data_IF_258209359446
#
_entry.id   IF_258209359446
#
_cell.length_a   1.000
_cell.length_b   1.000
_cell.length_c   1.000
_cell.angle_alpha   90.00
_cell.angle_beta   90.00
_cell.angle_gamma   90.00
#
_symmetry.space_group_name_H-M   'P 1'
#
loop_
_entity.id
_entity.type
_entity.pdbx_description
1 polymer ?
#
# COMPACT_ATOMS: atom_id res chain seq x y z
N UNK A 1 12.39 -11.28 -11.00
CA UNK A 1 13.24 -10.00 -10.52
C UNK A 1 12.67 -9.90 -9.28
N UNK A 2 13.28 -9.32 -8.33
CA UNK A 2 13.17 -9.00 -6.86
C UNK A 2 12.06 -8.08 -6.77
N UNK A 3 11.03 -8.46 -5.99
CA UNK A 3 9.80 -7.50 -6.19
C UNK A 3 10.21 -5.91 -5.69
N UNK A 4 10.74 -5.53 -4.62
CA UNK A 4 11.41 -3.84 -4.41
C UNK A 4 11.92 -3.64 -5.76
N UNK A 5 12.83 -4.31 -6.96
CA UNK A 5 13.14 -3.73 -7.74
C UNK A 5 12.20 -3.11 -8.95
N UNK A 6 11.19 -4.24 -9.04
CA UNK A 6 10.01 -4.04 -9.86
C UNK A 6 9.00 -2.55 -9.62
N UNK A 7 8.58 -2.52 -8.08
CA UNK A 7 8.71 -2.08 -7.62
C UNK A 7 8.67 -0.51 -7.39
N UNK A 8 10.38 -0.29 -7.62
CA UNK A 8 11.26 1.08 -7.86
C UNK A 8 11.36 1.12 -9.76
N UNK A 9 10.79 0.44 -10.62
CA UNK A 9 10.50 0.78 -11.77
C UNK A 9 9.36 1.89 -12.08
N UNK A 10 8.00 2.03 -11.44
CA UNK A 10 7.28 2.77 -11.07
C UNK A 10 7.92 3.86 -10.93
N UNK A 11 8.71 4.74 -10.27
CA UNK A 11 9.17 5.59 -9.79
C UNK A 11 10.81 5.86 -10.71
N UNK A 12 10.59 5.35 -11.99
CA UNK A 12 11.42 6.00 -12.77
C UNK A 12 11.31 7.22 -13.20
N UNK A 13 9.99 7.34 -13.58
CA UNK A 13 9.66 8.83 -14.61
C UNK A 13 9.94 9.87 -13.36
N UNK A 14 9.88 9.87 -12.29
CA UNK A 14 9.64 10.40 -10.99
C UNK A 14 11.53 11.18 -10.43
N UNK A 15 12.44 10.06 -10.74
CA UNK A 15 13.79 9.82 -10.43
C UNK A 15 13.96 11.71 -10.39
N UNK A 16 14.29 12.56 -11.02
CA UNK A 16 14.24 13.67 -10.43
C UNK A 16 14.17 14.30 -9.45
N UNK A 17 12.27 14.13 -9.38
CA UNK A 17 11.67 15.04 -8.33
C UNK A 17 12.05 13.65 -7.23
N UNK A 18 12.31 12.41 -7.07
CA UNK A 18 12.81 11.47 -5.99
C UNK A 18 14.03 12.05 -5.24
N UNK A 19 15.24 13.02 -6.16
CA UNK A 19 16.49 13.12 -5.85
C UNK A 19 16.08 14.71 -5.25
N UNK A 20 15.59 15.53 -5.90
CA UNK A 20 15.23 16.77 -5.17
C UNK A 20 14.64 16.99 -3.66
N UNK A 21 13.56 15.67 -3.39
CA UNK A 21 13.33 15.35 -2.45
C UNK A 21 14.36 14.93 -1.39
N UNK A 22 15.03 14.22 -1.56
CA UNK A 22 15.95 13.51 -0.79
C UNK A 22 16.63 14.59 -0.39
N UNK A 23 17.40 15.50 -1.50
CA UNK A 23 18.05 16.98 -0.98
C UNK A 23 17.32 17.75 -0.21
N UNK A 24 16.31 17.81 -0.36
CA UNK A 24 15.29 18.70 0.51
C UNK A 24 15.48 18.09 2.26
N UNK A 25 15.11 16.71 1.96
CA UNK A 25 15.38 15.90 3.38
C UNK A 25 17.14 16.30 3.87
N UNK A 26 17.82 16.14 3.09
CA UNK A 26 19.46 16.11 3.93
C UNK A 26 19.57 17.87 4.41
N UNK A 27 18.84 18.65 3.57
CA UNK A 27 18.88 19.81 4.20
C UNK A 27 17.95 20.08 5.37
N UNK A 28 16.40 19.11 5.68
CA UNK A 28 15.35 19.43 6.59
C UNK A 28 16.12 18.66 8.09
N UNK A 29 17.23 17.64 7.33
CA UNK A 29 17.42 17.12 8.82
C UNK A 29 18.81 17.86 9.22
N UNK A 30 19.84 18.72 8.43
CA UNK A 30 20.45 19.59 8.93
C UNK A 30 19.80 21.05 9.67
N UNK A 31 19.04 21.39 9.01
CA UNK A 31 18.44 22.34 10.08
C UNK A 31 17.44 21.74 11.50
N UNK A 32 17.29 20.78 11.22
CA UNK A 32 16.55 20.37 12.39
C UNK A 32 17.37 20.04 13.70
N UNK A 33 18.86 19.48 13.21
CA UNK A 33 19.99 19.45 13.80
C UNK A 33 20.57 21.28 14.44
N UNK A 34 20.26 21.73 13.97
CA UNK A 34 20.54 23.04 14.22
C UNK A 34 19.63 23.40 15.20
N UNK A 35 18.61 23.42 15.08
CA UNK A 35 17.32 23.69 16.00
C UNK A 35 17.96 24.07 17.47
N UNK A 36 18.68 23.46 18.06
CA UNK A 36 18.67 23.05 19.30
C UNK A 36 20.13 24.66 20.28
N UNK A 37 20.94 24.80 19.16
CA UNK A 37 22.02 25.52 19.18
C UNK A 37 21.65 26.83 20.09
N UNK A 38 20.46 27.59 18.85
CA UNK A 38 20.13 29.19 19.87
C UNK A 38 20.02 28.94 21.04
N UNK A 39 19.63 28.56 21.46
CA UNK A 39 18.85 27.83 23.31
C UNK A 39 20.55 27.60 23.81
N UNK A 40 21.40 26.80 23.18
CA UNK A 40 23.26 27.08 23.94
C UNK A 40 23.54 28.06 24.10
N UNK A 41 23.65 28.71 23.49
CA UNK A 41 24.06 30.50 23.03
C UNK A 41 23.43 30.88 24.07
N UNK A 42 21.90 31.11 24.53
CA UNK A 42 21.32 31.96 25.33
C UNK A 42 21.78 31.59 26.59
N UNK A 43 22.04 30.02 27.19
CA UNK A 43 21.94 29.26 28.05
C UNK A 43 23.92 29.72 28.55
N UNK A 44 24.05 29.51 27.94
CA UNK A 44 26.00 29.79 28.06
C UNK A 44 26.61 30.95 28.27
N UNK A 45 26.10 31.90 27.21
CA UNK A 45 26.64 33.36 27.31
C UNK A 45 26.06 34.49 27.84
N UNK A 46 24.27 34.03 27.55
CA UNK A 46 23.74 35.29 27.68
C UNK A 46 23.04 35.51 29.59
N UNK A 47 23.00 34.01 29.99
CA UNK A 47 22.54 33.49 31.49
C UNK A 47 23.42 34.08 32.62
N UNK A 48 25.00 33.70 32.30
CA UNK A 48 26.16 33.86 33.45
C UNK A 48 26.90 34.73 33.24
N UNK A 49 26.93 35.64 32.04
CA UNK A 49 27.97 37.12 31.70
C UNK A 49 26.81 38.06 31.04
N UNK A 50 26.74 39.46 32.10
CA UNK A 50 26.54 40.30 31.11
C UNK A 50 26.62 41.29 30.35
N UNK A 51 28.19 40.67 29.48
CA UNK A 51 28.72 41.16 28.85
C UNK A 51 28.80 39.70 27.39
N UNK A 52 28.11 40.29 26.34
CA UNK A 52 27.94 39.62 25.18
C UNK A 52 29.58 39.14 24.95
N UNK A 53 29.89 37.68 24.82
CA UNK A 53 31.69 37.53 24.21
C UNK A 53 32.02 37.77 22.62
N UNK A 54 33.27 38.64 22.51
CA UNK A 54 33.27 39.50 21.34
C UNK A 54 33.32 38.49 20.75
N UNK A 55 32.75 37.07 20.04
CA UNK A 55 33.14 36.46 19.24
C UNK A 55 31.13 36.78 18.87
N UNK A 56 30.12 37.03 19.02
CA UNK A 56 28.90 37.03 19.13
C UNK A 56 28.29 38.56 19.10
N UNK A 57 28.85 39.42 19.77
CA UNK A 57 29.15 41.04 19.81
C UNK A 57 28.75 41.27 18.63
N UNK A 58 30.13 40.89 17.13
CA UNK A 58 30.03 41.32 16.17
C UNK A 58 28.54 40.70 15.39
N UNK A 59 28.03 40.05 15.72
CA UNK A 59 26.72 40.00 14.74
C UNK A 59 25.48 40.25 15.37
N UNK A 60 25.74 40.66 16.74
CA UNK A 60 24.46 40.81 17.34
C UNK A 60 23.71 42.22 17.96
N UNK A 61 25.42 43.32 18.01
CA UNK A 61 25.84 44.40 18.85
C UNK A 61 25.91 44.22 20.48
N UNK A 62 26.66 45.44 21.00
CA UNK A 62 26.93 45.20 22.65
C UNK A 62 25.39 45.35 23.12
N UNK A 63 24.27 45.11 22.86
CA UNK A 63 23.41 45.52 23.54
C UNK A 63 22.75 43.84 24.14
N UNK A 64 22.54 43.45 25.47
CA UNK A 64 22.35 41.88 25.67
C UNK A 64 20.45 41.83 25.59
N UNK A 65 20.05 42.77 25.51
CA UNK A 65 18.10 42.60 25.00
C UNK A 65 18.19 42.42 23.54
N UNK A 66 18.95 43.10 22.94
CA UNK A 66 18.50 42.94 21.24
C UNK A 66 19.11 41.80 21.23
N UNK A 67 20.44 40.89 21.84
CA UNK A 67 20.87 39.85 21.24
C UNK A 67 20.05 38.73 21.54
N UNK A 68 19.36 38.68 22.69
CA UNK A 68 18.08 38.00 23.06
C UNK A 68 16.80 37.67 22.11
N UNK A 69 16.42 38.92 22.03
CA UNK A 69 15.45 39.10 20.58
C UNK A 69 15.81 38.59 19.84
N UNK A 70 17.03 38.61 18.62
CA UNK A 70 17.71 38.04 18.12
C UNK A 70 17.83 36.53 17.59
N UNK A 71 18.09 36.02 18.98
CA UNK A 71 18.36 34.34 19.49
C UNK A 71 16.86 34.04 19.70
N UNK A 72 15.73 34.74 20.41
CA UNK A 72 14.25 34.33 19.48
C UNK A 72 13.72 34.43 18.54
N UNK A 73 14.22 35.33 17.86
CA UNK A 73 13.87 35.37 16.35
C UNK A 73 14.66 34.00 15.46
N UNK A 74 15.39 33.86 15.87
CA UNK A 74 16.59 33.11 14.79
C UNK A 74 15.54 31.55 15.65
N UNK A 75 15.18 31.31 16.68
CA UNK A 75 14.97 30.08 16.65
C UNK A 75 13.33 30.05 15.93
N UNK A 76 12.66 30.98 15.88
CA UNK A 76 11.25 31.00 15.73
C UNK A 76 11.70 30.78 13.66
N UNK A 77 12.77 31.64 13.16
CA UNK A 77 12.71 31.57 11.78
C UNK A 77 13.25 30.06 11.48
N UNK A 78 14.90 29.44 11.91
CA UNK A 78 14.58 27.87 12.11
C UNK A 78 13.63 27.44 12.19
N UNK A 79 12.70 27.19 12.94
CA UNK A 79 11.56 26.22 12.72
C UNK A 79 10.88 26.82 11.57
N UNK A 80 10.34 27.75 11.47
CA UNK A 80 9.74 28.10 10.11
C UNK A 80 10.67 27.60 9.17
N UNK A 81 11.77 27.79 9.06
CA UNK A 81 12.52 27.21 7.44
C UNK A 81 12.25 26.19 7.73
N UNK A 82 12.41 24.97 9.08
CA UNK A 82 12.55 23.51 8.63
C UNK A 82 11.07 23.32 8.51
N UNK A 83 10.16 24.04 9.57
CA UNK A 83 8.68 23.04 8.84
C UNK A 83 8.29 23.49 7.46
N UNK A 84 8.64 24.76 6.86
CA UNK A 84 8.12 25.01 5.14
C UNK A 84 8.90 23.73 4.06
N UNK A 85 10.46 23.24 4.67
CA UNK A 85 11.39 22.33 3.74
C UNK A 85 10.59 20.67 4.11
N UNK A 86 10.59 20.64 5.47
CA UNK A 86 9.37 19.09 5.68
C UNK A 86 8.51 19.27 4.99
N UNK A 87 7.99 20.20 5.08
CA UNK A 87 6.06 19.87 4.34
C UNK A 87 6.24 19.78 2.66
N UNK A 88 7.20 21.15 2.69
CA UNK A 88 8.10 20.90 0.80
C UNK A 88 8.16 19.46 0.56
N UNK A 89 9.31 18.57 1.15
CA UNK A 89 9.63 17.36 1.08
C UNK A 89 8.61 16.16 1.40
N UNK A 90 7.74 16.24 1.91
CA UNK A 90 6.73 15.17 2.61
C UNK A 90 5.77 15.71 1.22
N UNK A 91 5.32 16.78 0.32
CA UNK A 91 4.66 16.81 -0.30
C UNK A 91 5.09 16.57 -1.46
N UNK A 92 6.16 16.61 -1.43
CA UNK A 92 6.81 16.24 -2.91
C UNK A 92 6.32 14.69 -2.68
N UNK A 93 7.34 13.51 -1.81
CA UNK A 93 7.46 12.52 -1.45
C UNK A 93 6.15 11.85 -1.91
N UNK A 94 4.95 12.62 -1.31
CA UNK A 94 2.89 11.79 -0.95
C UNK A 94 3.03 11.56 -2.75
N UNK A 95 3.19 12.99 -3.39
CA UNK A 95 2.52 13.71 -4.65
C UNK A 95 3.11 12.05 -5.34
N UNK A 96 4.35 11.84 -5.67
CA UNK A 96 5.13 10.45 -6.25
C UNK A 96 4.86 9.55 -6.48
N UNK A 97 4.44 9.45 -4.61
CA UNK A 97 3.44 8.27 -4.12
C UNK A 97 2.14 7.51 -4.70
N UNK A 98 1.60 8.74 -4.68
CA UNK A 98 0.30 8.53 -5.48
C UNK A 98 0.15 8.72 -7.11
N UNK A 99 0.77 8.91 -7.42
CA UNK A 99 1.53 9.30 -9.11
C UNK A 99 1.42 7.60 -9.52
N UNK A 100 2.39 7.02 -8.48
CA UNK A 100 2.89 5.47 -8.87
C UNK A 100 1.72 4.60 -8.73
N UNK A 101 0.98 5.16 -7.00
CA UNK A 101 -0.29 4.35 -7.33
C UNK A 101 -0.86 4.38 -8.22
N UNK A 102 -1.31 5.12 -9.06
CA UNK A 102 -2.15 5.50 -9.90
C UNK A 102 -2.03 4.80 -10.91
N UNK A 103 -0.70 5.03 -11.56
CA UNK A 103 -0.04 3.85 -12.63
C UNK A 103 -0.78 2.61 -12.32
N UNK A 104 -0.10 1.94 -11.41
CA UNK A 104 -0.33 0.57 -10.94
C UNK A 104 -1.84 0.11 -10.69
N UNK A 105 -2.54 0.91 -9.93
CA UNK A 105 -3.80 0.66 -10.28
C UNK A 105 -4.73 1.02 -11.76
N UNK A 106 -4.13 1.58 -12.51
CA UNK A 106 -5.15 1.74 -13.85
C UNK A 106 -4.50 0.26 -14.82
N UNK A 107 -2.65 0.06 -14.76
CA UNK A 107 -2.24 -1.18 -15.04
C UNK A 107 -3.17 -2.22 -14.82
N UNK A 108 -3.53 -2.58 -13.40
CA UNK A 108 -3.96 -3.65 -12.77
C UNK A 108 -5.41 -3.90 -13.34
N UNK A 109 -5.86 -2.74 -13.66
CA UNK A 109 -7.44 -2.59 -14.12
C UNK A 109 -7.61 -2.63 -15.23
N UNK A 110 -6.68 -2.80 -16.62
CA UNK A 110 -6.84 -2.71 -17.65
C UNK A 110 -6.48 -3.92 -18.08
N UNK A 111 -5.33 -4.95 -17.36
CA UNK A 111 -4.83 -6.39 -17.31
C UNK A 111 -6.02 -7.13 -16.90
N UNK A 112 -6.65 -6.74 -16.14
CA UNK A 112 -7.72 -7.62 -15.14
C UNK A 112 -8.92 -7.72 -16.30
N UNK A 113 -9.80 -6.18 -16.85
CA UNK A 113 -10.63 -6.45 -17.97
C UNK A 113 -9.71 -7.11 -19.24
N UNK A 114 -8.35 -6.98 -19.56
CA UNK A 114 -8.08 -8.11 -20.79
C UNK A 114 -7.98 -9.72 -20.36
N UNK A 115 -8.08 -9.78 -19.05
CA UNK A 115 -8.56 -11.37 -18.73
C UNK A 115 -9.46 -12.33 -19.29
N UNK A 116 -8.82 -13.69 -19.55
CA UNK A 116 -10.14 -14.20 -20.33
C UNK A 116 -11.29 -14.57 -19.17
N UNK A 117 -12.63 -14.53 -19.89
CA UNK A 117 -13.53 -15.11 -19.10
C UNK A 117 -13.43 -16.27 -18.02
N UNK A 118 -12.76 -17.06 -18.06
CA UNK A 118 -12.12 -18.66 -17.52
C UNK A 118 -11.44 -17.91 -15.91
N UNK A 119 -10.65 -16.67 -16.15
CA UNK A 119 -10.49 -16.21 -14.82
C UNK A 119 -11.38 -15.78 -13.76
N UNK A 120 -12.38 -14.80 -14.60
CA UNK A 120 -13.46 -14.14 -13.82
C UNK A 120 -14.65 -15.30 -13.28
N UNK A 121 -14.52 -16.45 -13.78
CA UNK A 121 -15.50 -17.62 -13.30
C UNK A 121 -14.58 -18.21 -12.46
N UNK A 122 -13.40 -18.49 -12.43
CA UNK A 122 -12.70 -19.19 -11.09
C UNK A 122 -12.29 -18.30 -10.09
N UNK A 123 -12.29 -17.26 -9.67
CA UNK A 123 -11.70 -15.83 -8.94
C UNK A 123 -13.15 -15.15 -8.48
N UNK A 124 -13.26 -15.43 -7.22
CA UNK A 124 -14.37 -14.34 -6.71
C UNK A 124 -14.09 -12.70 -7.05
N UNK A 125 -15.18 -11.89 -7.86
CA UNK A 125 -15.19 -10.98 -8.49
C UNK A 125 -14.33 -9.52 -7.15
N UNK A 126 -14.92 -9.88 -5.79
CA UNK A 126 -14.18 -9.57 -4.50
C UNK A 126 -12.76 -9.19 -4.62
N UNK A 127 -12.34 -10.19 -4.80
CA UNK A 127 -10.63 -10.46 -4.53
C UNK A 127 -10.12 -9.55 -5.75
N UNK A 128 -10.95 -9.38 -6.46
CA UNK A 128 -9.87 -8.74 -7.74
C UNK A 128 -9.90 -7.09 -7.61
N UNK A 129 -11.52 -6.99 -7.17
CA UNK A 129 -11.68 -5.57 -6.76
C UNK A 129 -10.87 -5.24 -5.63
N UNK A 130 -10.35 -6.16 -4.48
CA UNK A 130 -9.49 -5.52 -3.29
C UNK A 130 -8.11 -5.58 -3.64
N UNK A 131 -7.69 -6.60 -5.17
CA UNK A 131 -6.23 -6.24 -5.18
C UNK A 131 -5.60 -5.13 -5.76
N UNK A 132 -6.94 -4.53 -6.68
CA UNK A 132 -7.13 -3.43 -7.46
C UNK A 132 -7.19 -1.95 -6.43
N UNK A 133 -7.90 -2.24 -5.21
CA UNK A 133 -7.78 -1.04 -4.07
C UNK A 133 -6.74 -0.84 -3.09
N UNK A 134 -6.63 -2.03 -2.68
CA UNK A 134 -6.28 -2.39 -1.38
C UNK A 134 -4.78 -2.99 -1.07
N UNK A 135 -4.09 -3.77 -2.21
CA UNK A 135 -3.09 -4.35 -2.94
C UNK A 135 -2.42 -3.26 -3.09
N UNK A 136 -2.78 -2.97 -4.48
CA UNK A 136 -1.76 -1.65 -5.30
C UNK A 136 -1.57 -0.88 -4.03
N UNK A 137 -2.00 -0.25 -3.25
CA UNK A 137 -1.09 0.75 -1.89
C UNK A 137 0.17 0.12 -1.52
N UNK A 138 0.12 -0.95 -1.44
CA UNK A 138 1.81 -1.62 -1.44
C UNK A 138 2.55 -0.57 -2.25
N UNK A 139 3.02 -0.41 -2.82
CA UNK A 139 3.35 0.25 -3.71
C UNK A 139 3.77 1.83 -3.40
N UNK A 140 2.88 2.21 -2.44
CA UNK A 140 3.16 3.67 -1.99
C UNK A 140 4.03 2.85 -0.60
N UNK A 141 3.28 1.89 0.19
CA UNK A 141 4.07 1.84 1.25
C UNK A 141 5.58 1.85 0.90
N UNK A 142 5.74 1.03 -0.53
CA UNK A 142 7.42 0.67 -0.39
C UNK A 142 8.03 1.47 -0.36
N UNK A 143 8.04 2.76 -1.06
CA UNK A 143 8.21 4.02 -1.19
C UNK A 143 8.26 5.09 0.03
N UNK A 144 7.35 5.55 0.48
CA UNK A 144 7.05 6.35 1.25
C UNK A 144 7.67 5.99 2.66
N UNK A 145 6.83 4.71 2.78
CA UNK A 145 7.50 3.95 4.61
C UNK A 145 8.79 3.47 4.50
N UNK A 146 8.72 2.75 3.08
CA UNK A 146 10.50 1.76 2.63
C UNK A 146 11.38 2.85 2.96
N UNK A 147 11.45 2.96 1.59
CA UNK A 147 12.51 4.03 0.94
C UNK A 147 13.11 5.62 1.67
N UNK A 148 12.16 6.21 1.51
CA UNK A 148 11.95 7.54 2.20
C UNK A 148 11.87 7.26 3.70
N UNK A 149 11.59 7.32 4.41
CA UNK A 149 11.33 6.90 5.71
C UNK A 149 12.80 6.11 6.40
N UNK A 150 13.25 5.23 5.95
CA UNK A 150 14.47 4.32 6.15
C UNK A 150 15.49 5.34 6.11
N UNK A 151 15.34 6.10 4.60
CA UNK A 151 16.60 7.10 4.36
C UNK A 151 16.75 8.08 5.48
N UNK A 152 15.33 9.27 5.86
CA UNK A 152 15.76 9.97 6.65
C UNK A 152 16.28 9.54 7.67
N UNK A 153 15.61 8.47 8.57
CA UNK A 153 15.64 7.93 10.14
C UNK A 153 17.51 7.60 9.97
N UNK A 154 17.71 6.76 9.06
CA UNK A 154 18.96 6.87 8.94
C UNK A 154 20.33 7.71 9.11
N UNK A 155 19.60 8.35 8.09
CA UNK A 155 20.60 9.77 7.70
C UNK A 155 20.71 10.80 9.40
N UNK A 156 19.29 11.16 10.29
CA UNK A 156 19.07 11.46 11.00
C UNK A 156 19.80 11.09 12.36
N UNK A 157 19.84 9.62 12.29
CA UNK A 157 20.72 9.14 13.51
C UNK A 157 21.84 9.03 13.17
N UNK A 158 22.88 8.85 12.20
CA UNK A 158 23.85 9.58 12.03
C UNK A 158 24.60 10.48 12.16
N UNK A 159 23.28 11.65 11.65
CA UNK A 159 23.85 13.06 11.75
C UNK A 159 24.00 13.44 13.70
N UNK A 160 22.77 12.79 14.34
CA UNK A 160 22.56 13.11 15.64
C UNK A 160 23.62 12.53 16.88
N UNK A 161 24.37 11.35 15.67
CA UNK A 161 25.12 10.23 16.68
C UNK A 161 26.20 11.31 16.63
N UNK A 162 26.86 12.03 15.38
CA UNK A 162 28.30 12.68 14.86
C UNK A 162 28.15 14.17 16.02
N UNK A 163 27.20 14.57 16.05
CA UNK A 163 26.89 15.69 17.04
C UNK A 163 27.10 15.20 18.43
N UNK A 164 26.36 14.28 18.55
CA UNK A 164 26.16 14.15 20.10
C UNK A 164 27.72 13.33 20.51
N UNK A 165 28.89 12.65 20.36
CA UNK A 165 30.07 12.31 20.04
C UNK A 165 30.91 13.46 20.43
N UNK A 166 30.33 15.02 19.79
CA UNK A 166 31.22 16.09 19.35
C UNK A 166 31.06 16.72 20.46
N UNK A 167 30.02 16.61 21.45
CA UNK A 167 29.49 17.15 22.53
C UNK A 167 30.52 17.02 23.94
N UNK A 168 29.84 15.66 23.99
CA UNK A 168 30.51 14.18 24.94
C UNK A 168 30.17 13.28 24.27
N UNK A 169 31.40 12.40 24.58
CA UNK A 169 31.91 10.69 24.13
C UNK A 169 30.95 9.57 25.05
N UNK A 170 31.20 10.34 26.16
CA UNK A 170 30.66 9.48 27.54
C UNK A 170 29.62 9.14 27.76
N UNK A 171 28.69 10.43 27.46
CA UNK A 171 27.38 10.53 27.55
C UNK A 171 26.48 10.22 26.49
N UNK A 172 27.42 9.96 25.24
CA UNK A 172 26.76 9.65 23.85
C UNK A 172 27.12 7.69 24.14
N UNK A 173 27.96 7.58 24.82
CA UNK A 173 28.04 6.05 24.43
C UNK A 173 27.11 5.35 26.21
N UNK A 174 27.17 6.06 26.85
CA UNK A 174 25.65 5.75 27.79
C UNK A 174 24.51 5.82 27.22
N UNK A 175 24.24 6.77 26.90
CA UNK A 175 23.22 7.18 25.63
C UNK A 175 22.89 5.61 24.78
N UNK A 176 23.68 5.41 24.03
CA UNK A 176 24.36 4.37 23.33
C UNK A 176 23.63 2.87 23.83
N UNK A 177 24.22 2.93 25.08
CA UNK A 177 24.01 1.47 25.93
C UNK A 177 22.27 1.53 26.17
N UNK A 178 21.56 2.23 25.87
CA UNK A 178 20.30 2.19 26.24
C UNK A 178 19.54 1.72 24.97
N UNK A 179 20.26 1.74 24.13
CA UNK A 179 19.72 1.94 22.58
C UNK A 179 19.10 0.16 22.66
N UNK A 180 20.13 -0.87 22.50
CA UNK A 180 20.11 -2.25 22.07
C UNK A 180 18.65 -2.80 23.12
N UNK A 181 18.71 -2.09 24.43
CA UNK A 181 17.65 -2.62 25.45
C UNK A 181 15.98 -1.94 24.87
N UNK A 182 16.04 -0.62 24.14
CA UNK A 182 14.84 -0.23 23.13
C UNK A 182 14.64 -1.16 21.85
N UNK A 183 15.47 -1.71 21.27
CA UNK A 183 15.66 -2.51 20.04
C UNK A 183 14.90 -3.79 20.19
N UNK A 184 15.32 -4.44 21.79
CA UNK A 184 15.14 -6.04 21.86
C UNK A 184 13.60 -5.68 22.77
N UNK A 185 13.76 -4.75 23.17
CA UNK A 185 11.80 -4.66 23.73
C UNK A 185 10.93 -4.50 22.60
N UNK A 186 11.11 -3.51 21.38
CA UNK A 186 10.60 -3.63 20.18
C UNK A 186 10.53 -4.89 19.66
N UNK A 187 11.56 -5.63 19.46
CA UNK A 187 10.87 -6.64 18.57
C UNK A 187 10.29 -7.87 19.51
N UNK A 188 10.81 -7.79 20.52
CA UNK A 188 9.56 -8.97 21.44
C UNK A 188 8.21 -8.27 21.38
N UNK A 189 7.69 -7.07 21.36
CA UNK A 189 6.36 -6.91 21.16
C UNK A 189 6.13 -6.48 19.79
N UNK A 190 6.74 -6.52 18.77
CA UNK A 190 6.36 -6.29 17.59
C UNK A 190 6.12 -7.68 17.18
N UNK A 191 6.35 -8.82 17.30
CA UNK A 191 5.95 -10.31 16.93
C UNK A 191 5.06 -10.61 17.65
N UNK A 192 4.26 -10.39 18.75
CA UNK A 192 3.21 -10.39 19.71
C UNK A 192 2.15 -9.63 19.18
N UNK A 193 2.54 -8.37 18.34
CA UNK A 193 1.47 -7.26 17.83
C UNK A 193 1.19 -8.23 16.73
N UNK A 194 2.59 -8.87 15.77
CA UNK A 194 2.06 -9.13 13.79
C UNK A 194 0.74 -10.44 14.43
N UNK A 195 1.35 -11.65 15.50
CA UNK A 195 0.41 -12.76 15.49
C UNK A 195 -0.79 -12.30 16.38
N UNK A 196 -1.24 -11.37 16.41
CA UNK A 196 -2.53 -10.69 17.28
C UNK A 196 -2.98 -10.27 15.94
N UNK A 197 -2.22 -9.18 15.36
CA UNK A 197 -2.89 -8.34 14.12
C UNK A 197 -3.48 -9.24 13.09
N UNK A 198 -2.71 -10.55 12.75
CA UNK A 198 -3.40 -11.75 11.69
C UNK A 198 -4.74 -12.50 12.55
N UNK A 199 -4.75 -12.83 13.98
CA UNK A 199 -5.87 -13.04 14.31
C UNK A 199 -7.35 -12.12 14.01
N UNK A 200 -6.99 -10.41 14.10
CA UNK A 200 -8.20 -9.53 14.03
C UNK A 200 -8.27 -9.25 13.03
N UNK A 201 -7.49 -9.56 11.79
CA UNK A 201 -8.04 -10.09 10.18
C UNK A 201 -8.65 -10.91 9.99
N UNK A 202 -8.56 -11.77 10.19
CA UNK A 202 -9.56 -12.84 10.55
C UNK A 202 -10.94 -12.60 10.95
N UNK A 203 -10.47 -12.37 12.15
CA UNK A 203 -12.19 -12.23 13.08
C UNK A 203 -12.97 -11.01 12.73
N UNK A 204 -12.39 -9.90 11.77
CA UNK A 204 -13.00 -8.87 11.17
C UNK A 204 -13.36 -9.05 9.57
N UNK A 205 -12.76 -9.96 9.04
CA UNK A 205 -13.11 -10.74 7.71
C UNK A 205 -14.72 -11.79 7.92
N UNK A 206 -14.38 -12.56 9.12
CA UNK A 206 -15.70 -12.78 9.65
C UNK A 206 -17.04 -12.17 9.94
N UNK A 207 -16.61 -10.86 10.50
CA UNK A 207 -17.89 -10.04 10.69
C UNK A 207 -18.30 -9.34 9.32
N UNK A 208 -17.56 -9.11 8.81
CA UNK A 208 -17.72 -8.08 7.21
C UNK A 208 -18.57 -9.49 6.40
N UNK A 209 -18.09 -10.63 5.98
CA UNK A 209 -19.07 -12.19 5.37
C UNK A 209 -20.08 -12.05 6.08
N UNK A 210 -20.41 -12.24 7.56
CA UNK A 210 -21.72 -12.31 7.90
C UNK A 210 -22.71 -10.87 7.60
N UNK A 211 -22.03 -9.89 7.66
CA UNK A 211 -22.66 -8.37 7.40
C UNK A 211 -22.94 -8.60 5.69
N UNK A 212 -21.91 -8.78 4.97
CA UNK A 212 -22.33 -9.20 3.29
C UNK A 212 -23.60 -10.13 3.30
N UNK A 213 -23.43 -11.64 4.00
CA UNK A 213 -24.50 -12.17 3.67
C UNK A 213 -25.97 -12.28 4.30
N UNK A 214 -25.75 -11.77 5.28
CA UNK A 214 -27.04 -11.32 5.90
C UNK A 214 -27.95 -9.88 5.24
N UNK A 215 -27.19 -9.11 4.67
CA UNK A 215 -27.71 -8.11 3.51
C UNK A 215 -28.58 -8.72 2.71
N UNK A 216 -26.92 -9.77 2.04
CA UNK A 216 -27.22 -9.71 0.65
C UNK A 216 -28.94 -10.69 0.41
N UNK A 217 -28.68 -11.52 1.50
CA UNK A 217 -29.67 -12.62 1.81
C UNK A 217 -31.57 -11.45 2.33
N UNK A 218 -31.60 -10.50 2.71
CA UNK A 218 -31.94 -9.69 3.95
C UNK A 218 -33.99 -10.19 2.98
N UNK A 219 -34.36 -10.59 1.96
CA UNK A 219 -35.67 -10.89 1.68
C UNK A 219 -35.75 -12.43 2.39
N UNK A 220 -34.63 -13.25 2.48
CA UNK A 220 -35.05 -14.30 2.85
C UNK A 220 -35.33 -14.17 4.64
N UNK A 221 -34.25 -13.43 5.46
CA UNK A 221 -34.44 -13.24 6.43
C UNK A 221 -36.12 -12.71 7.02
N UNK A 222 -36.19 -11.68 6.30
CA UNK A 222 -38.20 -10.75 6.59
C UNK A 222 -38.94 -12.33 6.18
N UNK A 223 -38.60 -13.07 4.52
CA UNK A 223 -39.87 -14.12 4.77
C UNK A 223 -39.98 -14.90 5.71
N UNK A 224 -38.58 -15.16 6.88
CA UNK A 224 -38.78 -16.68 7.42
C UNK A 224 -38.75 -15.49 9.15
N UNK A 225 -38.56 -14.22 9.68
CA UNK A 225 -38.73 -12.94 10.53
C UNK A 225 -37.74 -13.48 11.62
N UNK A 226 -36.62 -13.86 10.92
CA UNK A 226 -35.47 -14.43 11.65
C UNK A 226 -33.86 -13.14 12.19
N UNK A 227 -34.55 -11.55 11.94
CA UNK A 227 -33.72 -10.82 12.21
C UNK A 227 -33.11 -10.82 13.27
N UNK A 228 -34.05 -10.95 14.60
CA UNK A 228 -32.99 -11.43 15.69
C UNK A 228 -31.74 -12.33 15.92
N UNK A 229 -31.91 -13.32 15.09
CA UNK A 229 -30.94 -14.44 14.78
C UNK A 229 -29.99 -13.77 14.35
N UNK A 230 -29.93 -13.38 13.06
CA UNK A 230 -29.32 -12.57 12.33
C UNK A 230 -28.53 -11.33 12.82
N UNK A 231 -28.82 -10.46 14.00
CA UNK A 231 -28.48 -9.81 15.04
C UNK A 231 -27.85 -10.32 15.68
N UNK A 232 -27.93 -11.42 16.78
CA UNK A 232 -26.89 -12.11 17.73
C UNK A 232 -26.37 -12.98 16.97
N UNK A 233 -26.17 -13.96 15.60
CA UNK A 233 -25.08 -14.09 15.21
C UNK A 233 -23.88 -13.23 14.61
N UNK A 234 -24.04 -11.79 14.30
CA UNK A 234 -23.56 -10.72 14.05
C UNK A 234 -22.79 -9.92 15.41
N UNK A 235 -23.65 -10.44 16.41
CA UNK A 235 -23.03 -9.86 17.61
C UNK A 235 -22.03 -10.67 18.57
N UNK A 236 -21.97 -12.00 18.33
CA UNK A 236 -21.32 -12.77 18.20
C UNK A 236 -19.97 -12.79 18.13
N UNK A 237 -20.00 -12.67 16.75
CA UNK A 237 -18.55 -12.26 15.91
C UNK A 237 -18.11 -10.82 16.02
N UNK A 238 -18.80 -10.07 16.08
CA UNK A 238 -18.28 -8.35 16.45
C UNK A 238 -18.12 -8.74 17.50
N UNK A 239 -17.96 -9.56 19.01
CA UNK A 239 -17.47 -9.78 20.13
C UNK A 239 -16.28 -10.41 20.27
N UNK A 240 -16.02 -11.31 18.89
CA UNK A 240 -14.63 -11.97 19.30
C UNK A 240 -13.91 -11.28 18.52
N UNK A 241 -13.91 -9.57 17.22
CA UNK A 241 -13.48 -9.36 16.69
C UNK A 241 -13.17 -7.91 18.05
N UNK A 242 -14.34 -7.72 18.76
CA UNK A 242 -13.69 -6.89 19.95
C UNK A 242 -12.54 -7.29 21.03
N UNK A 243 -12.63 -8.62 21.54
CA UNK A 243 -11.67 -9.10 21.79
C UNK A 243 -10.30 -8.37 21.88
N UNK A 244 -10.44 -9.35 20.49
CA UNK A 244 -9.38 -9.40 19.49
C UNK A 244 -8.36 -8.25 19.65
N UNK A 245 -9.17 -7.05 19.31
CA UNK A 245 -8.70 -5.97 18.79
C UNK A 245 -8.10 -5.16 20.49
N UNK A 246 -8.92 -5.73 21.67
CA UNK A 246 -8.89 -4.98 22.66
C UNK A 246 -7.03 -5.42 23.82
N UNK A 247 -6.99 -6.58 23.06
CA UNK A 247 -5.69 -7.44 23.27
C UNK A 247 -5.27 -6.78 22.40
N UNK A 248 -4.47 -6.72 21.24
CA UNK A 248 -3.83 -6.16 20.35
C UNK A 248 -3.80 -4.52 20.85
N UNK A 249 -4.73 -3.90 21.27
CA UNK A 249 -4.41 -2.56 21.63
C UNK A 249 -3.87 -2.41 23.18
N UNK A 250 -4.24 -3.74 23.85
CA UNK A 250 -3.42 -3.32 24.80
C UNK A 250 -2.09 -3.13 25.05
N UNK A 251 -1.53 -4.45 24.23
CA UNK A 251 -0.29 -4.95 23.54
C UNK A 251 0.66 -3.70 23.39
N UNK A 252 0.02 -2.77 22.38
CA UNK A 252 0.51 -1.49 21.78
C UNK A 252 1.01 -0.60 22.88
N UNK A 253 -0.07 -0.66 23.74
CA UNK A 253 -0.61 0.32 24.92
C UNK A 253 0.87 0.02 25.85
N UNK A 254 0.88 -1.42 26.30
CA UNK A 254 2.01 -1.66 27.30
C UNK A 254 3.71 -1.93 26.34
N UNK A 255 3.37 -1.40 25.04
CA UNK A 255 4.85 -1.61 23.99
C UNK A 255 5.09 -0.09 24.49
N UNK A 256 4.83 0.40 24.06
CA UNK A 256 4.62 2.08 24.49
C UNK A 256 4.91 2.13 25.70
N UNK A 257 4.29 2.22 27.01
CA UNK A 257 5.18 2.18 28.33
C UNK A 257 6.16 1.72 28.32
N UNK A 258 6.47 0.18 28.14
CA UNK A 258 7.89 -0.26 28.10
C UNK A 258 8.90 1.13 27.54
N UNK A 259 8.63 0.96 26.68
CA UNK A 259 9.48 1.74 25.56
C UNK A 259 9.57 3.19 26.22
N UNK A 260 8.85 4.00 26.49
CA UNK A 260 8.61 5.16 26.98
C UNK A 260 9.53 5.27 28.41
N UNK A 261 9.34 3.92 29.35
CA UNK A 261 9.96 4.39 30.60
C UNK A 261 11.58 3.88 30.49
N UNK A 262 11.63 3.33 29.05
CA UNK A 262 13.08 3.41 28.97
C UNK A 262 13.86 4.12 28.57
N UNK A 263 13.10 4.50 27.77
CA UNK A 263 13.30 6.13 27.25
C UNK A 263 13.50 7.16 28.47
N UNK A 264 12.61 7.24 29.10
CA UNK A 264 12.70 8.15 30.41
C UNK A 264 13.86 7.78 31.86
N UNK A 265 14.53 6.69 31.37
CA UNK A 265 15.33 6.00 32.26
C UNK A 265 16.57 6.45 31.77
N UNK A 266 16.69 6.15 30.18
CA UNK A 266 17.92 6.77 29.61
C UNK A 266 18.46 8.50 29.94
N UNK A 267 17.00 8.87 29.97
CA UNK A 267 17.44 10.38 29.95
C UNK A 267 17.43 10.72 31.43
N UNK A 268 16.98 9.96 32.00
CA UNK A 268 17.51 10.43 33.97
C UNK A 268 18.88 9.92 34.00
N UNK A 269 19.63 9.23 33.71
CA UNK A 269 20.90 8.62 33.60
C UNK A 269 21.52 9.48 32.62
N UNK A 270 21.13 9.55 31.64
CA UNK A 270 22.19 11.15 31.07
C UNK A 270 21.94 12.24 31.99
N UNK A 271 21.03 12.52 32.26
CA UNK A 271 20.90 13.85 33.52
C UNK A 271 21.87 13.95 34.36
N UNK A 272 21.88 12.69 35.33
CA UNK A 272 22.60 12.44 36.24
C UNK A 272 23.65 12.67 35.96
N UNK A 273 24.62 11.70 34.50
CA UNK A 273 26.12 11.74 34.45
C UNK A 273 26.40 13.30 34.01
N UNK A 274 25.32 13.73 33.23
CA UNK A 274 25.76 15.31 32.84
C UNK A 274 26.04 15.90 33.24
N UNK A 275 24.97 16.51 34.54
CA UNK A 275 24.78 17.10 35.35
C UNK A 275 26.39 16.87 36.55
N UNK A 276 27.16 15.74 36.58
CA UNK A 276 28.08 15.50 37.31
C UNK A 276 29.60 16.22 36.57
N UNK A 277 29.21 15.94 35.04
CA UNK A 277 30.31 16.64 33.93
C UNK A 277 30.12 18.17 34.26
N UNK A 278 28.71 18.59 34.45
CA UNK A 278 28.41 20.23 33.92
C UNK A 278 29.38 20.85 36.01
N UNK A 279 28.96 20.04 36.93
CA UNK A 279 29.67 20.46 38.34
C UNK A 279 31.28 20.24 38.44
N UNK A 280 31.56 19.19 37.52
CA UNK A 280 33.46 18.83 37.07
C UNK A 280 33.69 20.00 36.38
N UNK A 281 32.98 21.08 35.84
CA UNK A 281 33.04 22.23 34.58
C UNK A 281 33.49 21.26 33.20
N UNK A 282 33.40 20.24 32.85
CA UNK A 282 33.80 19.42 31.58
C UNK A 282 32.71 19.60 30.51
N UNK A 283 31.61 20.14 30.90
CA UNK A 283 30.05 20.45 30.09
C UNK A 283 29.94 21.59 30.37
N UNK A 284 29.03 22.30 29.77
CA UNK A 284 28.90 23.64 30.06
C UNK A 284 26.53 23.25 30.14
N UNK A 285 26.44 24.00 30.42
CA UNK A 285 24.75 23.96 30.81
C UNK A 285 23.99 23.33 29.94
N UNK A 286 24.57 24.98 28.92
CA UNK A 286 23.36 24.97 27.54
C UNK A 286 24.04 23.60 26.64
N UNK A 287 25.15 23.35 26.90
CA UNK A 287 25.87 21.78 26.18
C UNK A 287 24.58 20.43 26.64
N UNK A 288 24.26 20.71 27.97
CA UNK A 288 23.96 18.84 28.44
C UNK A 288 22.48 19.40 28.04
N UNK A 289 21.79 20.82 27.86
CA UNK A 289 20.41 21.08 27.46
C UNK A 289 20.19 20.66 25.58
N UNK A 290 21.19 21.14 25.04
CA UNK A 290 21.65 20.64 23.48
C UNK A 290 21.23 18.95 23.25
N UNK A 291 22.33 18.70 24.36
CA UNK A 291 22.09 16.74 24.27
C UNK A 291 21.04 16.39 24.54
N UNK A 292 20.35 16.51 25.76
CA UNK A 292 18.76 16.06 25.79
C UNK A 292 17.97 16.25 24.81
N UNK A 293 17.96 17.32 24.13
CA UNK A 293 17.41 17.41 22.79
C UNK A 293 17.76 16.55 21.58
N UNK A 294 19.16 16.29 21.59
CA UNK A 294 19.34 15.41 20.48
C UNK A 294 19.43 13.76 21.19
N UNK A 295 19.23 13.75 22.19
CA UNK A 295 18.90 12.10 22.85
C UNK A 295 17.44 11.87 22.49
N UNK A 296 16.25 13.00 22.26
CA UNK A 296 15.35 12.67 21.98
C UNK A 296 14.75 12.25 20.18
N UNK A 297 16.10 13.15 19.71
CA UNK A 297 16.01 12.80 18.04
C UNK A 297 16.85 11.39 18.05
N UNK A 298 17.02 11.26 18.74
CA UNK A 298 17.70 9.71 18.34
C UNK A 298 17.21 8.67 18.44
N UNK A 299 16.12 8.90 19.74
CA UNK A 299 15.05 7.40 19.69
C UNK A 299 14.00 7.30 19.21
N UNK A 300 13.57 8.49 18.45
CA UNK A 300 12.54 8.49 17.51
C UNK A 300 12.68 7.37 15.97
N UNK A 301 13.60 7.96 15.52
CA UNK A 301 14.14 7.03 14.22
C UNK A 301 14.29 5.45 14.47
N UNK A 302 14.83 5.44 15.87
CA UNK A 302 14.63 3.64 16.25
C UNK A 302 13.71 3.31 16.39
N UNK A 303 12.34 3.86 16.94
CA UNK A 303 11.66 3.42 16.57
C UNK A 303 10.44 3.34 15.69
N UNK A 304 10.60 4.48 14.69
CA UNK A 304 10.06 3.99 13.29
C UNK A 304 10.54 3.50 12.29
N UNK A 305 11.93 3.26 12.41
CA UNK A 305 12.42 1.97 11.71
C UNK A 305 12.36 0.59 11.80
N UNK A 306 11.59 0.31 13.03
CA UNK A 306 11.24 -0.93 13.57
C UNK A 306 9.91 -1.08 12.80
N UNK A 307 8.88 -0.22 13.21
CA UNK A 307 7.79 -0.58 12.66
C UNK A 307 7.75 -0.23 11.22
N UNK A 308 8.53 0.33 10.33
CA UNK A 308 8.98 0.04 9.20
C UNK A 308 8.70 -1.22 8.48
N UNK A 309 10.24 -2.10 9.26
CA UNK A 309 10.16 -3.19 8.61
C UNK A 309 9.17 -3.68 8.96
N UNK A 310 8.05 -4.03 9.29
CA UNK A 310 6.47 -4.59 9.07
C UNK A 310 5.80 -4.29 7.81
N UNK A 311 5.64 -3.13 7.77
CA UNK A 311 5.26 -2.24 6.75
C UNK A 311 5.53 -2.74 5.40
N UNK A 312 6.70 -2.88 5.48
CA UNK A 312 7.41 -3.55 4.25
C UNK A 312 7.54 -5.02 4.13
N UNK A 313 7.39 -5.67 4.71
CA UNK A 313 6.96 -7.04 5.14
C UNK A 313 5.30 -7.22 4.65
N UNK A 314 3.99 -6.68 4.80
CA UNK A 314 3.27 -7.07 4.43
C UNK A 314 2.62 -6.22 3.09
N UNK A 315 3.71 -4.93 3.01
CA UNK A 315 3.46 -4.58 1.49
C UNK A 315 4.10 -4.89 0.81
N UNK A 316 5.31 -5.72 0.68
CA UNK A 316 5.73 -6.70 -0.10
C UNK A 316 5.11 -8.13 -0.60
N UNK A 317 3.49 -8.35 0.16
CA UNK A 317 3.41 -9.38 0.02
C UNK A 317 1.50 -8.70 -0.77
N UNK A 318 1.75 -7.78 -0.88
CA UNK A 318 0.80 -6.87 -1.73
C UNK A 318 1.09 -6.79 -3.09
N UNK A 319 2.18 -6.05 -2.96
CA UNK A 319 2.86 -6.07 -3.93
C UNK A 319 2.85 -7.40 -5.05
N UNK A 320 3.22 -7.86 -4.34
CA UNK A 320 3.84 -10.18 -5.07
C UNK A 320 2.03 -9.80 -5.56
N UNK A 321 1.21 -10.26 -4.67
CA UNK A 321 0.09 -10.34 -5.32
C UNK A 321 -0.73 -9.60 -6.66
N UNK A 322 -0.23 -8.10 -6.60
CA UNK A 322 -0.76 -7.59 -7.44
C UNK A 322 0.09 -7.97 -8.83
N UNK A 323 1.74 -8.04 -8.83
CA UNK A 323 2.36 -9.08 -9.92
C UNK A 323 2.02 -9.60 -10.18
N UNK A 324 1.24 -11.00 -9.50
CA UNK A 324 1.04 -12.25 -10.09
C UNK A 324 -0.50 -12.10 -11.38
N UNK A 325 -0.86 -10.99 -10.56
CA UNK A 325 -2.08 -10.58 -11.79
C UNK A 325 -1.53 -10.37 -13.09
N UNK A 326 -0.53 -9.56 -13.12
CA UNK A 326 -0.53 -8.62 -14.25
C UNK A 326 1.21 -9.59 -15.09
N UNK A 327 1.60 -10.60 -14.07
CA UNK A 327 2.24 -12.26 -14.84
C UNK A 327 2.16 -13.02 -15.01
N UNK A 328 0.15 -13.01 -15.13
CA UNK A 328 -0.65 -14.29 -15.70
C UNK A 328 -0.45 -14.39 -16.72
N UNK A 329 -0.18 -15.50 -17.74
CA UNK A 329 -0.79 -15.50 -18.90
C UNK A 329 -2.22 -15.81 -19.03
N UNK A 330 -2.29 -14.88 -20.35
CA UNK A 330 -3.53 -14.73 -21.13
C UNK A 330 -4.02 -15.93 -21.46
N UNK A 331 -5.14 -16.80 -20.99
CA UNK A 331 -6.16 -18.57 -21.31
C UNK A 331 -5.93 -18.45 -22.86
N UNK A 332 -6.51 -17.33 -23.51
CA UNK A 332 -7.04 -17.42 -24.62
C UNK A 332 -6.61 -16.05 -25.48
N UNK A 333 -5.18 -16.10 -25.82
CA UNK A 333 -4.27 -15.41 -26.55
C UNK A 333 -4.95 -14.98 -28.28
N UNK A 334 -4.49 -14.25 -28.96
CA UNK A 334 -4.82 -14.02 -30.32
C UNK A 334 -3.45 -14.15 -30.48
N UNK A 335 -3.83 -15.20 -32.09
CA UNK A 335 -2.41 -14.97 -32.40
C UNK A 335 -1.49 -14.57 -33.30
N UNK A 336 -0.30 -14.23 -33.20
CA UNK A 336 0.87 -13.06 -33.82
C UNK A 336 0.29 -12.76 -35.32
N UNK A 337 -0.32 -13.49 -35.79
CA UNK A 337 -1.12 -13.20 -37.27
C UNK A 337 -2.09 -13.42 -37.19
N UNK A 338 -3.18 -13.40 -35.97
CA UNK A 338 -4.43 -13.45 -36.25
C UNK A 338 -4.91 -12.07 -36.84
N UNK A 339 -5.71 -12.75 -37.97
CA UNK A 339 -6.70 -11.99 -39.45
C UNK A 339 -7.57 -11.28 -38.57
N UNK A 340 -7.98 -9.90 -38.96
CA UNK A 340 -9.32 -9.18 -38.68
C UNK A 340 -10.48 -9.57 -39.61
N UNK A 341 -11.65 -9.32 -38.85
CA UNK A 341 -13.32 -10.24 -39.76
C UNK A 341 -14.03 -8.92 -39.79
N UNK A 342 -13.57 -8.55 -41.27
CA UNK A 342 -14.54 -7.12 -41.03
C UNK A 342 -16.19 -7.64 -41.55
N UNK A 343 -16.18 -8.45 -42.06
CA UNK A 343 -17.52 -8.68 -42.21
C UNK A 343 -17.41 -10.49 -42.67
N UNK A 344 -19.39 -11.25 -42.29
CA UNK A 344 -19.17 -12.62 -41.85
C UNK A 344 -20.61 -13.11 -42.35
N UNK A 345 -20.38 -13.99 -43.31
CA UNK A 345 -21.64 -14.89 -43.36
C UNK A 345 -22.50 -15.72 -42.41
N UNK A 346 -21.85 -15.61 -41.24
CA UNK A 346 -22.29 -16.49 -40.34
C UNK A 346 -22.32 -17.70 -39.93
N UNK A 347 -21.90 -18.52 -40.89
CA UNK A 347 -21.56 -19.78 -41.19
C UNK A 347 -20.71 -20.54 -39.42
N UNK A 348 -21.18 -21.18 -39.11
CA UNK A 348 -20.35 -21.52 -37.51
C UNK A 348 -20.57 -23.54 -37.58
N UNK A 349 -19.21 -23.69 -37.34
CA UNK A 349 -18.44 -25.23 -37.64
C UNK A 349 -18.31 -25.60 -36.10
N UNK A 350 -18.33 -26.45 -35.62
CA UNK A 350 -18.17 -27.17 -34.31
C UNK A 350 -17.77 -28.50 -34.88
N UNK A 351 -15.71 -28.70 -35.22
CA UNK A 351 -15.27 -30.05 -35.72
C UNK A 351 -14.19 -30.33 -34.64
N UNK A 352 -15.01 -31.89 -34.48
CA UNK A 352 -14.73 -32.47 -33.06
C UNK A 352 -14.31 -32.07 -31.39
N UNK A 353 -15.28 -31.20 -31.23
CA UNK A 353 -15.14 -30.39 -29.93
C UNK A 353 -15.38 -31.11 -28.50
N UNK A 354 -14.37 -31.25 -28.07
CA UNK A 354 -14.51 -31.63 -26.53
C UNK A 354 -13.88 -30.13 -25.33
N UNK A 355 -14.67 -30.27 -25.15
CA UNK A 355 -14.29 -29.02 -23.76
C UNK A 355 -15.28 -29.12 -22.22
N UNK A 356 -14.28 -28.68 -21.34
CA UNK A 356 -15.07 -28.31 -19.56
C UNK A 356 -14.16 -27.16 -19.32
N UNK A 357 -14.60 -26.90 -18.46
CA UNK A 357 -13.87 -25.61 -17.26
C UNK A 357 -12.99 -26.51 -16.48
N UNK A 358 -12.91 -27.60 -16.65
CA UNK A 358 -12.13 -28.21 -15.62
C UNK A 358 -11.27 -29.38 -15.81
N UNK A 359 -10.25 -29.59 -16.26
CA UNK A 359 -9.03 -30.50 -16.71
C UNK A 359 -9.72 -31.79 -16.08
N UNK A 360 -9.76 -33.02 -16.86
CA UNK A 360 -10.54 -33.99 -16.91
C UNK A 360 -12.20 -34.08 -16.53
N UNK A 361 -13.23 -33.27 -16.57
CA UNK A 361 -14.18 -33.03 -16.62
C UNK A 361 -14.58 -32.60 -17.85
N UNK A 362 -15.00 -33.15 -19.20
CA UNK A 362 -15.56 -32.58 -20.20
C UNK A 362 -16.88 -32.31 -20.31
N UNK A 363 -17.48 -31.33 -20.57
CA UNK A 363 -19.11 -31.00 -20.58
C UNK A 363 -19.24 -31.29 -22.12
N UNK A 364 -18.69 -30.56 -23.55
CA UNK A 364 -19.09 -30.90 -24.36
C UNK A 364 -17.92 -31.99 -24.93
N UNK A 365 -18.37 -33.14 -25.42
CA UNK A 365 -17.76 -34.34 -25.74
C UNK A 365 -17.79 -34.74 -27.18
N UNK A 366 -16.52 -34.65 -28.21
CA UNK A 366 -16.74 -34.92 -29.66
C UNK A 366 -17.98 -34.10 -30.17
N UNK A 367 -18.08 -32.95 -30.43
CA UNK A 367 -19.47 -32.47 -30.77
C UNK A 367 -18.88 -31.83 -32.23
N UNK A 368 -19.19 -32.72 -33.14
CA UNK A 368 -19.93 -32.12 -34.29
C UNK A 368 -21.29 -31.63 -34.62
N UNK A 369 -21.13 -30.28 -35.55
CA UNK A 369 -22.25 -29.47 -35.26
C UNK A 369 -21.78 -28.35 -36.50
N UNK A 370 -22.50 -28.39 -37.84
CA UNK A 370 -22.52 -27.53 -38.53
C UNK A 370 -24.03 -26.88 -38.84
N UNK A 371 -23.94 -25.42 -38.87
CA UNK A 371 -24.65 -24.50 -38.92
C UNK A 371 -24.49 -23.12 -39.71
N UNK A 372 -25.14 -23.58 -41.33
CA UNK A 372 -25.22 -22.72 -42.15
C UNK A 372 -25.30 -21.03 -41.93
N UNK A 373 -25.15 -20.50 -42.93
CA UNK A 373 -25.39 -18.95 -42.79
C UNK A 373 -26.73 -18.45 -43.00
N UNK A 374 -27.13 -17.47 -41.86
CA UNK A 374 -28.64 -17.01 -41.79
C UNK A 374 -29.70 -18.31 -41.50
N UNK A 375 -29.13 -19.71 -40.57
CA UNK A 375 -29.82 -20.90 -40.17
C UNK A 375 -30.03 -20.12 -38.86
N UNK A 376 -31.41 -20.34 -38.60
CA UNK A 376 -32.07 -20.12 -36.88
C UNK A 376 -32.39 -21.83 -36.53
N UNK A 377 -31.24 -21.92 -35.70
CA UNK A 377 -31.19 -23.03 -34.25
C UNK A 377 -31.71 -23.14 -33.03
N UNK A 378 -32.37 -23.88 -32.82
CA UNK A 378 -32.78 -23.98 -31.72
C UNK A 378 -32.14 -25.25 -30.62
N UNK A 379 -31.66 -24.74 -29.33
CA UNK A 379 -30.62 -25.66 -29.10
C UNK A 379 -31.27 -26.21 -27.56
N UNK A 380 -32.02 -27.25 -27.48
CA UNK A 380 -32.59 -27.36 -26.19
C UNK A 380 -32.13 -28.93 -25.42
N UNK A 381 -32.18 -28.78 -24.22
CA UNK A 381 -31.95 -30.11 -23.24
C UNK A 381 -32.24 -29.50 -21.77
N UNK A 382 -32.25 -30.41 -20.98
CA UNK A 382 -32.20 -30.28 -19.48
C UNK A 382 -30.90 -29.85 -18.93
N UNK A 383 -31.36 -29.08 -18.41
CA UNK A 383 -30.45 -28.30 -16.87
C UNK A 383 -29.36 -28.47 -16.94
N UNK A 384 -27.99 -27.66 -16.93
CA UNK A 384 -26.71 -28.25 -17.04
C UNK A 384 -26.11 -29.63 -18.02
N UNK A 385 -26.88 -29.70 -19.84
CA UNK A 385 -26.46 -30.14 -20.37
C UNK A 385 -25.70 -29.68 -21.75
N UNK A 386 -24.72 -28.28 -20.85
CA UNK A 386 -24.21 -27.99 -21.53
C UNK A 386 -24.32 -26.94 -22.89
N UNK A 387 -25.65 -26.52 -22.88
CA UNK A 387 -25.79 -25.46 -23.82
C UNK A 387 -25.45 -24.29 -23.96
N UNK A 388 -25.15 -23.54 -22.56
CA UNK A 388 -24.92 -21.93 -22.18
C UNK A 388 -22.88 -22.37 -22.78
N UNK A 389 -22.73 -23.51 -22.55
CA UNK A 389 -21.05 -23.96 -22.89
C UNK A 389 -20.96 -24.01 -24.28
N UNK A 390 -21.69 -24.60 -24.95
CA UNK A 390 -21.72 -24.51 -26.46
C UNK A 390 -21.75 -23.16 -27.01
N UNK A 391 -22.48 -22.34 -26.07
CA UNK A 391 -22.80 -20.73 -27.01
C UNK A 391 -21.31 -19.87 -26.46
N UNK A 392 -21.06 -20.00 -25.29
CA UNK A 392 -19.94 -19.26 -24.92
C UNK A 392 -18.41 -19.79 -25.95
N UNK A 393 -18.55 -21.18 -26.43
CA UNK A 393 -17.34 -21.14 -27.08
C UNK A 393 -17.45 -20.37 -28.62
N UNK A 394 -18.46 -19.95 -29.10
CA UNK A 394 -18.67 -19.07 -30.68
C UNK A 394 -18.44 -17.67 -30.17
N UNK A 395 -18.13 -17.15 -29.26
CA UNK A 395 -17.70 -15.51 -29.25
C UNK A 395 -15.73 -15.80 -29.07
N UNK A 396 -15.85 -16.85 -28.36
CA UNK A 396 -14.30 -17.37 -28.22
C UNK A 396 -14.15 -16.59 -26.87
N UNK A 397 -14.88 -16.99 -25.92
CA UNK A 397 -14.89 -16.56 -24.58
C UNK A 397 -13.79 -17.78 -24.10
N UNK A 398 -13.99 -19.00 -24.23
CA UNK A 398 -13.24 -19.92 -24.22
C UNK A 398 -12.38 -20.95 -25.68
N UNK A 399 -11.44 -21.20 -25.24
CA UNK A 399 -10.88 -22.32 -26.32
C UNK A 399 -11.58 -23.50 -26.18
N UNK A 400 -11.47 -24.63 -26.97
CA UNK A 400 -11.75 -25.86 -27.00
C UNK A 400 -10.47 -27.00 -26.34
N UNK A 401 -10.59 -27.82 -25.87
CA UNK A 401 -9.68 -28.68 -25.37
C UNK A 401 -9.15 -29.32 -26.25
N UNK A 402 -10.14 -29.85 -27.57
CA UNK A 402 -9.88 -30.94 -28.12
C UNK A 402 -11.13 -30.00 -29.34
N UNK A 403 -10.84 -30.45 -30.62
CA UNK A 403 -11.23 -30.06 -31.69
C UNK A 403 -10.91 -28.17 -32.20
N UNK A 404 -11.90 -27.83 -33.36
CA UNK A 404 -12.18 -26.87 -33.53
C UNK A 404 -13.54 -25.97 -33.75
N UNK A 405 -13.53 -24.85 -33.60
CA UNK A 405 -14.60 -23.84 -33.76
C UNK A 405 -14.37 -22.95 -34.88
N UNK A 406 -14.80 -23.09 -35.83
CA UNK A 406 -14.62 -22.12 -37.07
C UNK A 406 -16.02 -21.36 -37.23
N UNK A 407 -15.75 -20.20 -38.13
CA UNK A 407 -16.64 -18.89 -38.49
C UNK A 407 -16.39 -18.88 -39.87
N UNK A 408 -17.18 -19.23 -40.61
CA UNK A 408 -17.06 -18.94 -42.67
C UNK A 408 -15.85 -20.29 -42.98
N UNK A 409 -15.77 -20.98 -42.24
CA UNK A 409 -14.54 -22.13 -42.54
C UNK A 409 -13.08 -21.54 -42.16
N UNK A 410 -13.14 -20.38 -41.33
CA UNK A 410 -11.94 -20.26 -40.60
C UNK A 410 -11.71 -20.61 -38.99
N UNK A 411 -10.43 -21.21 -38.57
CA UNK A 411 -10.89 -21.26 -37.15
C UNK A 411 -10.49 -20.06 -36.36
N UNK A 412 -11.48 -20.20 -35.33
CA UNK A 412 -12.07 -19.02 -34.44
C UNK A 412 -10.30 -18.71 -33.63
N UNK A 413 -9.37 -19.31 -33.75
CA UNK A 413 -7.89 -19.41 -32.88
C UNK A 413 -7.49 -18.48 -33.81
N UNK A 414 -7.40 -18.59 -35.52
CA UNK A 414 -6.80 -17.53 -36.28
C UNK A 414 -7.37 -15.92 -36.60
N UNK A 415 -8.00 -15.51 -35.97
CA UNK A 415 -8.81 -14.13 -35.57
C UNK A 415 -8.72 -13.42 -34.57
N UNK A 416 -8.94 -11.99 -34.22
CA UNK A 416 -8.63 -11.34 -33.47
C UNK A 416 -10.14 -11.52 -32.95
N UNK A 417 -9.79 -11.40 -31.26
CA UNK A 417 -11.19 -11.96 -30.40
C UNK A 417 -11.84 -10.66 -30.55
N UNK A 418 -11.43 -9.34 -30.65
CA UNK A 418 -12.09 -8.06 -30.90
C UNK A 418 -12.94 -7.83 -32.02
N UNK A 419 -12.52 -8.28 -33.35
CA UNK A 419 -13.54 -8.54 -34.44
C UNK A 419 -14.15 -9.93 -34.47
N UNK A 420 -14.04 -10.38 -33.88
CA UNK A 420 -14.53 -11.94 -33.86
C UNK A 420 -16.10 -11.40 -33.25
N UNK A 421 -15.91 -10.87 -32.03
CA UNK A 421 -16.92 -10.41 -30.98
C UNK A 421 -17.99 -9.11 -31.38
N UNK A 422 -17.12 -8.87 -32.22
CA UNK A 422 -17.76 -7.26 -33.25
C UNK A 422 -18.81 -7.79 -34.42
N UNK A 423 -18.60 -9.16 -34.60
CA UNK A 423 -19.71 -9.64 -35.54
C UNK A 423 -21.19 -10.35 -34.82
N UNK A 424 -21.13 -10.63 -33.06
CA UNK A 424 -21.91 -11.22 -32.92
C UNK A 424 -22.36 -10.64 -31.65
N UNK A 425 -23.73 -10.29 -31.76
CA UNK A 425 -24.64 -10.00 -31.00
C UNK A 425 -24.79 -10.95 -29.34
N UNK A 426 -24.65 -10.68 -28.42
CA UNK A 426 -24.93 -11.76 -27.45
C UNK A 426 -25.91 -11.30 -26.65
N UNK A 427 -27.32 -11.98 -26.06
CA UNK A 427 -28.02 -11.54 -24.77
C UNK A 427 -27.94 -12.68 -24.07
N UNK A 428 -27.47 -12.20 -22.65
CA UNK A 428 -27.53 -13.24 -21.70
C UNK A 428 -28.66 -13.51 -20.86
N UNK A 429 -28.38 -14.64 -20.45
CA UNK A 429 -29.93 -15.47 -19.50
C UNK A 429 -30.35 -13.77 -18.31
N UNK A 430 -28.81 -13.29 -17.83
CA UNK A 430 -29.72 -12.44 -16.50
C UNK A 430 -28.90 -11.39 -17.43
N UNK A 431 -29.77 -10.42 -17.58
CA UNK A 431 -29.23 -8.84 -18.19
C UNK A 431 -28.78 -8.03 -17.27
N UNK A 432 -27.77 -7.86 -17.72
CA UNK A 432 -26.98 -6.74 -16.49
C UNK A 432 -27.33 -5.54 -17.00
N UNK A 433 -27.24 -4.52 -16.23
CA UNK A 433 -27.16 -3.28 -16.87
C UNK A 433 -26.35 -2.49 -15.94
N UNK A 434 -25.16 -1.40 -16.48
CA UNK A 434 -24.75 -0.92 -15.51
C UNK A 434 -25.43 0.52 -14.78
N UNK A 435 -25.20 1.11 -13.66
CA UNK A 435 -25.62 2.14 -13.25
C UNK A 435 -25.11 2.99 -13.91
N UNK A 436 -26.05 3.44 -15.06
CA UNK A 436 -25.92 4.66 -15.92
C UNK A 436 -27.46 4.57 -16.44
N UNK A 437 -27.18 5.61 -17.08
CA UNK A 437 -28.52 6.38 -18.46
C UNK A 437 -28.82 5.30 -19.20
N UNK A 438 -29.86 4.80 -19.52
CA UNK A 438 -31.00 3.88 -20.70
C UNK A 438 -30.15 3.89 -21.99
N UNK A 439 -29.66 5.52 -22.26
CA UNK A 439 -28.82 5.34 -23.33
C UNK A 439 -27.40 5.10 -23.85
N UNK A 440 -26.99 5.46 -22.25
CA UNK A 440 -25.51 4.84 -22.14
C UNK A 440 -25.35 3.32 -22.11
N UNK A 441 -26.69 2.67 -21.46
CA UNK A 441 -26.70 1.10 -21.43
C UNK A 441 -27.23 0.65 -22.91
N UNK A 442 -27.47 1.20 -23.80
CA UNK A 442 -28.05 1.33 -25.13
C UNK A 442 -26.42 1.35 -25.83
N UNK A 443 -25.88 2.24 -25.74
CA UNK A 443 -24.53 2.87 -26.55
C UNK A 443 -23.48 1.93 -25.87
N UNK A 444 -23.85 1.03 -25.19
CA UNK A 444 -22.30 0.55 -24.76
C UNK A 444 -22.69 -0.97 -25.55
N UNK A 445 -23.51 -1.20 -26.75
CA UNK A 445 -22.51 -2.06 -27.45
C UNK A 445 -22.24 -1.66 -29.05
N UNK A 446 -22.74 -0.59 -29.17
CA UNK A 446 -22.47 0.20 -29.91
C UNK A 446 -22.57 2.17 -30.04
N UNK A 447 -21.31 2.74 -29.14
CA UNK A 447 -21.14 3.44 -28.67
C UNK A 447 -21.55 5.42 -29.91
N UNK A 448 -21.36 4.95 -31.03
CA UNK A 448 -21.87 5.91 -31.91
C UNK A 448 -22.93 5.56 -32.55
N UNK A 449 -23.88 4.88 -32.46
CA UNK A 449 -25.47 4.38 -32.86
C UNK A 449 -26.60 5.32 -33.03
#
# INVERSE_FOLDING_TARGET
>A
MPIYSRVLRYYRPFMGQTVAGLALAVCGIGLNLLKPWPLKVIVDDLIPHRAITTKWAMLFGSDPRAALLLLCCALVVIQLIWGIVNWLTNYLFVRIGLQALLTLRTELYAYLQSLSLKYHDAQRSSDSSYRVTYDSQAIQTIYNQGFTNIFASVLTLIGTFVVMIGIDWQLTLLSLGVVPLIVVTIYFFANRIRKQSTVIHEQESAVLAQAQEGLSSVRMVHAFGREEWEVRQFQDLAQQSLRANLQLTLTNVNSALVISTLMVGGTAAMYYVGTLHVLAGTLTLGSLLVFSAYLLMLYHPLESLTYTAWAMEGAAAGAQRCFEVLDRADDVVDAPDASVVDDTAGAVQFDGVTFGYTPGRPILQELDLDIAANQIVGVVGGTGAGKSTLLALVPRFYDPTIGSVQLDGRDLRAVTKKSLRAQIGIVLQDTLLFSTTIRENIAYGRPDA
#
